data_IF_827527438288
#
_entry.id   IF_827527438288
#
_cell.length_a   1.000
_cell.length_b   1.000
_cell.length_c   1.000
_cell.angle_alpha   90.00
_cell.angle_beta   90.00
_cell.angle_gamma   90.00
#
_symmetry.space_group_name_H-M   'P 1'
#
loop_
_entity.id
_entity.type
_entity.pdbx_description
1 polymer ?
#
# COMPACT_ATOMS: atom_id res chain seq x y z
N UNK A 1 6.55 9.75 4.89
CA UNK A 1 6.21 9.02 4.19
C UNK A 1 6.25 7.80 4.84
N UNK A 2 4.78 6.87 4.99
CA UNK A 2 4.79 5.43 5.43
C UNK A 2 6.27 5.03 4.94
N UNK A 3 6.72 4.49 3.95
CA UNK A 3 7.52 3.95 3.50
C UNK A 3 9.24 4.35 3.93
N UNK A 4 8.98 5.56 4.02
CA UNK A 4 10.24 6.39 4.95
C UNK A 4 10.50 6.09 6.56
N UNK A 5 9.05 5.47 6.94
CA UNK A 5 9.00 5.50 8.66
C UNK A 5 9.70 4.11 9.54
N UNK A 6 10.72 3.88 10.44
CA UNK A 6 11.34 2.96 10.45
C UNK A 6 10.41 1.59 11.72
N UNK A 7 9.15 2.24 11.53
CA UNK A 7 8.22 1.33 12.51
C UNK A 7 6.73 1.00 12.03
N UNK A 8 6.00 0.14 12.56
CA UNK A 8 4.94 -0.60 12.07
C UNK A 8 3.66 0.37 12.59
N UNK A 9 3.74 1.38 13.33
CA UNK A 9 2.71 1.97 13.61
C UNK A 9 1.92 2.92 12.49
N UNK A 10 3.47 3.28 11.80
CA UNK A 10 2.81 3.67 10.40
C UNK A 10 2.10 3.67 9.63
N UNK A 11 2.61 1.85 9.02
CA UNK A 11 1.50 1.18 8.37
C UNK A 11 0.39 0.80 8.84
N UNK A 12 0.62 0.41 9.85
CA UNK A 12 -0.62 0.19 10.72
C UNK A 12 -2.09 1.19 10.78
N UNK A 13 -1.57 2.50 11.25
CA UNK A 13 -2.30 4.08 10.91
C UNK A 13 -3.00 4.08 9.35
N UNK A 14 -2.06 4.01 8.46
CA UNK A 14 -2.31 4.24 7.02
C UNK A 14 -3.14 2.98 6.49
N UNK A 15 -3.02 1.70 6.85
CA UNK A 15 -4.11 0.47 6.56
C UNK A 15 -5.31 1.05 7.31
N UNK A 16 -5.33 1.27 8.82
CA UNK A 16 -6.85 1.91 9.28
C UNK A 16 -7.45 3.22 7.97
N UNK A 17 -6.46 4.50 7.74
CA UNK A 17 -7.02 5.32 7.02
C UNK A 17 -7.76 4.94 5.67
N UNK A 18 -7.08 4.16 4.98
CA UNK A 18 -7.33 3.95 3.71
C UNK A 18 -8.79 2.79 3.69
N UNK A 19 -8.58 2.51 4.97
CA UNK A 19 -10.12 1.36 5.74
C UNK A 19 -11.38 2.41 5.21
N UNK A 20 -11.24 3.51 6.06
CA UNK A 20 -12.27 4.12 6.16
C UNK A 20 -12.54 4.88 5.06
N UNK A 21 -11.53 5.60 4.45
CA UNK A 21 -11.94 5.79 2.99
C UNK A 21 -12.67 5.18 1.82
N UNK A 22 -12.73 4.08 1.55
CA UNK A 22 -12.85 3.29 1.24
C UNK A 22 -14.50 2.57 1.42
N UNK A 23 -14.82 2.36 3.19
CA UNK A 23 -15.93 1.99 3.68
C UNK A 23 -16.87 3.08 3.23
N UNK A 24 -16.19 4.56 3.47
CA UNK A 24 -17.16 5.72 3.44
C UNK A 24 -17.49 6.12 1.72
N UNK A 25 -17.33 5.28 1.22
CA UNK A 25 -16.90 5.64 -0.46
C UNK A 25 -16.17 6.81 -1.06
N UNK A 26 -15.12 7.54 0.00
CA UNK A 26 -14.45 9.03 0.01
C UNK A 26 -13.55 8.77 -0.88
N UNK A 27 -13.30 7.05 -1.10
CA UNK A 27 -11.99 6.78 -2.07
C UNK A 27 -12.74 5.58 -3.05
N UNK A 28 -12.92 5.85 -4.19
CA UNK A 28 -13.78 4.63 -5.24
C UNK A 28 -12.52 3.18 -5.49
N UNK A 29 -13.18 2.56 -5.66
CA UNK A 29 -11.90 1.59 -6.49
C UNK A 29 -10.98 1.64 -7.36
N UNK A 30 -11.23 2.39 -8.33
CA UNK A 30 -10.70 2.49 -9.24
C UNK A 30 -9.90 3.88 -8.68
N UNK A 31 -10.12 4.61 -7.69
CA UNK A 31 -9.05 5.71 -7.42
C UNK A 31 -8.12 4.66 -6.67
N UNK A 32 -8.68 3.82 -5.80
CA UNK A 32 -7.58 3.08 -4.67
C UNK A 32 -6.72 2.26 -5.69
N UNK A 33 -7.01 1.77 -7.07
CA UNK A 33 -6.34 0.73 -7.98
C UNK A 33 -5.10 1.29 -8.29
N UNK A 34 -5.71 2.85 -9.13
CA UNK A 34 -4.59 3.73 -9.22
C UNK A 34 -3.70 4.12 -8.53
N UNK A 35 -4.10 4.42 -7.16
CA UNK A 35 -3.21 4.79 -6.22
C UNK A 35 -1.91 3.71 -5.70
N UNK A 36 -2.09 2.97 -5.36
CA UNK A 36 -1.34 1.43 -5.46
C UNK A 36 -0.89 1.02 -6.45
N UNK A 37 -1.03 1.33 -7.86
CA UNK A 37 -0.47 0.88 -9.40
C UNK A 37 0.61 2.21 -9.39
N UNK A 38 0.43 3.39 -8.63
CA UNK A 38 1.41 4.51 -8.90
C UNK A 38 2.51 4.22 -7.68
N UNK A 39 2.30 3.27 -6.71
CA UNK A 39 3.49 2.98 -6.09
C UNK A 39 4.28 1.87 -6.51
N UNK A 40 3.52 0.91 -7.07
CA UNK A 40 4.50 0.11 -7.83
C UNK A 40 5.28 0.39 -8.83
N UNK A 41 4.35 1.60 -9.72
CA UNK A 41 5.56 1.78 -10.92
C UNK A 41 7.12 2.85 -10.55
N UNK A 42 6.46 3.13 -9.20
CA UNK A 42 7.47 4.43 -8.81
C UNK A 42 8.62 3.41 -7.66
N UNK A 43 8.30 2.09 -7.29
CA UNK A 43 9.32 1.41 -6.38
C UNK A 43 10.78 1.11 -6.40
N UNK A 44 10.82 0.95 -7.63
CA UNK A 44 12.62 1.01 -8.31
C UNK A 44 13.00 2.25 -7.61
N UNK A 45 12.16 3.67 -8.46
CA UNK A 45 13.26 5.11 -7.71
C UNK A 45 13.23 4.88 -6.21
N UNK A 46 11.80 4.65 -5.70
CA UNK A 46 11.60 4.55 -3.95
C UNK A 46 12.50 3.98 -3.43
N UNK A 47 13.00 2.64 -3.36
CA UNK A 47 13.74 1.59 -3.31
C UNK A 47 15.13 2.52 -3.18
N UNK A 48 15.58 3.37 -3.99
CA UNK A 48 17.42 4.20 -4.17
C UNK A 48 17.56 5.19 -2.57
N UNK A 49 15.98 5.60 -2.02
CA UNK A 49 15.93 6.34 -1.37
C UNK A 49 15.81 5.63 0.35
N UNK A 50 15.03 4.54 0.12
CA UNK A 50 14.68 3.46 1.02
C UNK A 50 14.67 2.28 0.65
N UNK A 51 15.91 1.57 1.09
CA UNK A 51 16.49 0.36 0.50
C UNK A 51 15.55 -1.06 1.09
N UNK A 52 14.78 -0.91 1.53
CA UNK A 52 13.45 -1.80 2.36
C UNK A 52 12.43 -1.35 2.20
N UNK A 53 11.76 -0.61 0.80
CA UNK A 53 10.66 -0.16 0.46
C UNK A 53 10.13 -1.43 -0.25
N UNK A 54 10.55 -2.10 -0.95
CA UNK A 54 9.89 -3.56 -1.05
C UNK A 54 9.12 -4.50 -0.12
N UNK A 55 9.77 -4.71 0.97
CA UNK A 55 9.22 -5.10 2.22
C UNK A 55 8.47 -4.39 2.76
N UNK A 56 8.34 -3.33 3.09
CA UNK A 56 7.52 -2.51 3.96
C UNK A 56 5.69 -2.22 2.77
N UNK A 57 6.40 -2.68 1.43
CA UNK A 57 5.05 -1.95 0.34
C UNK A 57 4.24 -3.67 0.83
N UNK A 58 5.27 -4.89 0.50
CA UNK A 58 4.58 -6.11 0.72
C UNK A 58 3.92 -6.51 1.77
N UNK A 59 4.32 -6.08 3.20
CA UNK A 59 3.73 -5.97 4.20
C UNK A 59 2.49 -5.12 4.19
N UNK A 60 2.56 -3.70 3.88
CA UNK A 60 1.44 -3.08 3.67
C UNK A 60 0.01 -3.86 2.98
N UNK A 61 0.86 -3.92 1.47
CA UNK A 61 -0.50 -4.71 0.90
C UNK A 61 -1.16 -5.91 1.58
N UNK A 62 -0.51 -6.99 1.83
CA UNK A 62 -0.40 -8.25 2.57
C UNK A 62 -2.33 -7.60 3.72
N UNK A 63 -1.23 -6.64 4.69
CA UNK A 63 -2.62 -6.11 5.66
C UNK A 63 -3.33 -5.11 4.90
N UNK A 64 -3.52 -4.64 3.95
CA UNK A 64 -4.48 -3.80 2.87
C UNK A 64 -5.56 -5.11 2.70
N UNK A 65 -5.50 -6.30 2.01
CA UNK A 65 -5.62 -7.27 1.65
C UNK A 65 -6.38 -8.40 2.79
N UNK A 66 -6.00 -8.38 4.01
CA UNK A 66 -6.53 -8.87 5.23
C UNK A 66 -7.61 -8.21 5.66
N UNK A 67 -7.76 -6.61 5.24
CA UNK A 67 -8.66 -5.76 6.18
C UNK A 67 -9.72 -5.15 5.35
N UNK A 68 -9.63 -6.23 3.62
CA UNK A 68 -10.26 -5.73 2.91
C UNK A 68 -10.68 -4.68 2.31
N UNK A 69 -9.51 -3.96 2.29
CA UNK A 69 -9.24 -2.54 1.42
C UNK A 69 -8.93 -2.35 0.01
N UNK A 70 -8.31 -3.79 -0.18
CA UNK A 70 -7.87 -4.50 -1.94
C UNK A 70 -8.31 -5.38 -2.54
N UNK A 71 -8.40 -5.51 -3.37
CA UNK A 71 -8.60 -6.68 -4.37
C UNK A 71 -7.76 -7.92 -4.57
N UNK A 72 -8.10 -8.90 -4.63
CA UNK A 72 -7.15 -10.00 -4.52
C UNK A 72 -5.90 -9.49 -5.92
N UNK A 73 -6.49 -9.61 -6.75
CA UNK A 73 -5.43 -9.02 -8.01
C UNK A 73 -4.87 -8.06 -7.48
N UNK A 74 -5.24 -6.74 -7.00
CA UNK A 74 -3.76 -5.70 -6.71
C UNK A 74 -2.65 -6.39 -5.61
N UNK A 75 -3.54 -7.09 -5.05
CA UNK A 75 -2.20 -7.81 -4.34
C UNK A 75 -1.54 -8.39 -4.72
N UNK A 76 -1.75 -9.48 -5.77
CA UNK A 76 -0.77 -10.21 -7.06
C UNK A 76 0.06 -9.34 -7.63
N UNK A 77 -0.59 -8.24 -7.93
CA UNK A 77 0.28 -7.46 -9.19
C UNK A 77 1.37 -6.45 -8.13
N UNK A 78 1.08 -6.71 -7.26
CA UNK A 78 2.71 -6.12 -6.18
C UNK A 78 3.93 -6.50 -6.87
N UNK A 79 4.39 -5.56 -6.85
CA UNK A 79 6.28 -6.22 -7.23
C UNK A 79 6.78 -7.01 -6.24
N UNK A 80 7.09 -8.18 -6.75
CA UNK A 80 7.96 -9.19 -5.30
C UNK A 80 9.55 -8.47 -6.37
N UNK A 81 10.34 -9.06 -5.33
CA UNK A 81 12.01 -8.77 -5.53
C UNK A 81 12.59 -9.30 -6.15
#
# INVERSE_FOLDING_TARGET
MVMESSGDTAVAMMVKLLKVLWQTGLVTLDQMNRGFQRVYDELGDISLDVPLAHSILERMVDLCFEEGVITRQLRETCPAR
#
